data_IF_819471431049
#
_entry.id   IF_819471431049
#
_cell.length_a   1.000
_cell.length_b   1.000
_cell.length_c   1.000
_cell.angle_alpha   90.00
_cell.angle_beta   90.00
_cell.angle_gamma   90.00
#
_symmetry.space_group_name_H-M   'P 1'
#
loop_
_entity.id
_entity.type
_entity.pdbx_description
1 polymer ?
#
# COMPACT_ATOMS: atom_id res chain seq x y z
N UNK A 1 14.29 9.33 -23.28
CA UNK A 1 15.16 9.26 -22.20
C UNK A 1 14.87 8.05 -21.21
N UNK A 2 13.64 8.54 -21.10
CA UNK A 2 13.57 7.45 -19.02
C UNK A 2 13.55 5.69 -19.37
N UNK A 3 12.98 5.60 -21.08
CA UNK A 3 13.20 4.00 -20.73
C UNK A 3 14.88 3.76 -21.17
N UNK A 4 15.77 4.79 -21.81
CA UNK A 4 17.11 4.42 -21.73
C UNK A 4 17.77 4.54 -20.39
N UNK A 5 17.11 5.43 -19.44
CA UNK A 5 17.81 4.75 -17.92
C UNK A 5 17.52 3.98 -17.09
N UNK A 6 15.83 3.09 -17.63
CA UNK A 6 15.75 2.14 -17.09
C UNK A 6 16.38 0.98 -17.50
N UNK A 7 16.83 0.86 -18.82
CA UNK A 7 17.64 0.12 -19.76
C UNK A 7 18.96 0.02 -19.42
N UNK A 8 19.45 0.93 -19.20
CA UNK A 8 21.05 1.36 -18.29
C UNK A 8 20.73 0.66 -16.84
N UNK A 9 20.33 1.17 -15.87
CA UNK A 9 20.32 0.25 -14.63
C UNK A 9 20.21 -1.04 -14.66
N UNK A 10 18.93 -2.02 -15.30
CA UNK A 10 19.34 -3.30 -15.75
C UNK A 10 20.09 -3.92 -16.19
N UNK A 11 20.71 -3.15 -17.21
CA UNK A 11 21.97 -3.67 -17.47
C UNK A 11 23.13 -3.48 -16.79
N UNK A 12 23.41 -2.61 -15.60
CA UNK A 12 23.85 -2.34 -14.98
C UNK A 12 24.50 -3.22 -13.57
N UNK A 13 23.09 -3.05 -13.21
CA UNK A 13 22.98 -4.52 -11.95
C UNK A 13 23.49 -5.65 -12.45
N UNK A 14 23.20 -6.30 -13.94
CA UNK A 14 23.51 -7.64 -14.69
C UNK A 14 25.01 -7.54 -14.27
N UNK A 15 26.14 -6.60 -15.12
CA UNK A 15 27.44 -6.01 -14.58
C UNK A 15 28.13 -6.78 -13.56
N UNK A 16 27.69 -5.97 -12.30
CA UNK A 16 28.26 -5.94 -11.10
C UNK A 16 28.40 -7.41 -10.57
N UNK A 17 27.87 -8.34 -10.82
CA UNK A 17 27.81 -9.68 -10.60
C UNK A 17 28.96 -9.85 -11.94
N UNK A 18 30.29 -10.04 -11.05
CA UNK A 18 31.56 -10.61 -11.61
C UNK A 18 30.88 -12.46 -12.53
N UNK A 19 30.76 -12.44 -13.69
CA UNK A 19 31.02 -13.56 -14.26
C UNK A 19 32.20 -13.21 -14.78
N UNK A 20 33.30 -13.98 -14.48
CA UNK A 20 34.30 -14.36 -15.04
C UNK A 20 34.07 -15.66 -16.47
N UNK A 21 33.85 -14.78 -17.68
CA UNK A 21 33.99 -15.42 -18.85
C UNK A 21 35.15 -14.95 -19.45
N UNK A 22 36.36 -16.04 -19.01
CA UNK A 22 37.76 -15.66 -20.18
C UNK A 22 37.15 -16.07 -21.72
N UNK A 23 36.54 -15.74 -22.26
CA UNK A 23 36.66 -16.24 -23.84
C UNK A 23 35.81 -15.22 -24.73
N UNK A 24 36.90 -14.65 -26.05
CA UNK A 24 36.52 -13.87 -26.81
C UNK A 24 35.06 -14.37 -28.05
N UNK A 25 34.20 -13.67 -27.58
CA UNK A 25 32.97 -13.73 -28.96
C UNK A 25 33.12 -13.04 -29.83
N UNK A 26 33.39 -13.38 -30.98
CA UNK A 26 33.18 -13.19 -32.50
C UNK A 26 32.14 -11.83 -32.52
N UNK A 27 32.52 -11.10 -33.03
CA UNK A 27 31.39 -10.10 -34.26
C UNK A 27 30.43 -10.33 -34.54
N UNK A 28 30.92 -11.11 -35.40
CA UNK A 28 29.36 -11.92 -35.98
C UNK A 28 28.11 -12.56 -35.26
N UNK A 29 28.31 -13.13 -34.29
CA UNK A 29 27.16 -13.16 -33.10
C UNK A 29 26.31 -12.59 -32.55
N UNK A 30 27.22 -10.66 -32.25
CA UNK A 30 26.80 -9.96 -31.34
C UNK A 30 25.33 -9.10 -32.91
N UNK A 31 25.65 -9.61 -34.45
CA UNK A 31 24.67 -9.03 -35.17
C UNK A 31 23.21 -10.18 -35.25
N UNK A 32 23.46 -10.76 -34.98
CA UNK A 32 22.57 -11.80 -35.27
C UNK A 32 21.34 -11.83 -34.25
N UNK A 33 21.84 -11.32 -32.89
CA UNK A 33 20.62 -10.81 -32.12
C UNK A 33 19.64 -9.58 -32.44
N UNK A 34 19.96 -8.69 -33.18
CA UNK A 34 19.70 -7.42 -33.62
C UNK A 34 18.79 -7.67 -34.69
N UNK A 35 18.47 -8.29 -35.11
CA UNK A 35 17.74 -8.68 -36.39
C UNK A 35 16.49 -9.47 -36.27
N UNK A 36 16.11 -9.72 -35.05
CA UNK A 36 14.68 -10.06 -34.65
C UNK A 36 13.91 -9.36 -33.52
N UNK A 37 13.17 -8.09 -34.66
CA UNK A 37 11.86 -8.02 -34.65
C UNK A 37 10.99 -6.96 -35.59
N UNK A 38 10.60 -7.11 -36.56
CA UNK A 38 9.46 -6.12 -36.78
C UNK A 38 8.44 -6.23 -36.97
N UNK A 39 7.41 -7.14 -36.74
CA UNK A 39 6.06 -7.18 -36.54
C UNK A 39 5.22 -7.56 -35.24
N UNK A 40 4.26 -6.69 -34.90
CA UNK A 40 4.03 -6.70 -33.37
C UNK A 40 2.32 -6.47 -34.04
N UNK A 41 2.01 -7.78 -33.54
CA UNK A 41 0.70 -8.07 -32.47
C UNK A 41 0.94 -9.91 -31.96
N UNK A 42 0.29 -9.34 -30.95
CA UNK A 42 1.12 -10.42 -30.01
C UNK A 42 2.49 -10.44 -29.07
N UNK A 43 2.74 -9.74 -28.26
CA UNK A 43 4.12 -9.11 -27.72
C UNK A 43 4.40 -10.47 -26.88
N UNK A 44 4.84 -11.76 -26.76
CA UNK A 44 5.31 -12.95 -25.37
C UNK A 44 6.46 -12.21 -26.13
N UNK A 45 7.18 -11.57 -25.11
CA UNK A 45 9.03 -11.51 -25.72
C UNK A 45 9.41 -12.73 -24.71
N UNK A 46 9.73 -13.79 -25.84
CA UNK A 46 10.70 -14.81 -24.65
C UNK A 46 12.13 -14.48 -25.55
N UNK A 47 12.92 -14.10 -23.90
CA UNK A 47 14.16 -14.76 -24.07
C UNK A 47 14.21 -15.97 -24.61
N UNK A 48 14.99 -16.50 -25.60
CA UNK A 48 15.11 -17.95 -25.22
C UNK A 48 17.32 -17.70 -25.37
N UNK A 49 17.39 -18.08 -23.94
CA UNK A 49 18.49 -18.13 -23.96
C UNK A 49 19.15 -20.32 -24.72
N UNK A 50 19.59 -20.56 -25.69
CA UNK A 50 19.89 -21.46 -26.16
C UNK A 50 20.43 -22.68 -24.79
N UNK A 51 19.74 -23.97 -24.88
CA UNK A 51 20.30 -25.01 -24.24
C UNK A 51 21.54 -25.30 -24.77
N UNK A 52 22.16 -26.07 -23.50
CA UNK A 52 23.19 -27.54 -23.43
C UNK A 52 24.25 -27.09 -24.81
N UNK A 53 24.84 -26.38 -24.72
CA UNK A 53 26.25 -26.87 -24.97
C UNK A 53 27.30 -27.99 -24.74
N UNK A 54 27.48 -29.00 -24.87
CA UNK A 54 28.32 -29.97 -25.04
C UNK A 54 29.53 -29.64 -25.65
N UNK A 55 31.11 -28.58 -25.28
CA UNK A 55 31.68 -28.30 -26.02
C UNK A 55 33.29 -29.10 -25.45
N UNK A 56 33.57 -30.00 -26.28
CA UNK A 56 35.13 -30.75 -25.40
C UNK A 56 35.86 -29.81 -25.29
N UNK A 57 37.25 -29.01 -24.84
CA UNK A 57 38.09 -28.29 -24.75
C UNK A 57 39.41 -29.20 -24.67
N UNK A 58 40.09 -29.22 -25.79
CA UNK A 58 41.41 -30.46 -25.76
C UNK A 58 42.04 -29.85 -23.98
N UNK A 59 42.32 -30.54 -23.56
CA UNK A 59 43.19 -30.32 -22.16
C UNK A 59 42.44 -30.45 -20.40
N UNK A 60 41.10 -30.61 -20.52
CA UNK A 60 40.43 -30.89 -18.82
C UNK A 60 39.52 -31.74 -19.11
N UNK A 61 39.52 -32.33 -18.23
CA UNK A 61 38.26 -33.48 -17.89
C UNK A 61 37.40 -32.76 -16.79
N UNK A 62 36.53 -31.47 -16.64
CA UNK A 62 35.77 -30.85 -15.86
C UNK A 62 34.71 -30.61 -16.61
N UNK A 63 33.55 -31.00 -16.45
CA UNK A 63 32.07 -31.05 -16.42
C UNK A 63 31.75 -29.88 -15.86
N UNK A 64 31.50 -28.63 -16.32
CA UNK A 64 30.28 -27.95 -15.46
C UNK A 64 28.98 -28.25 -16.20
N UNK A 65 28.43 -28.26 -15.18
CA UNK A 65 26.98 -27.95 -15.20
C UNK A 65 26.57 -26.86 -14.48
N UNK A 66 25.36 -26.42 -15.69
CA UNK A 66 24.64 -25.04 -15.77
C UNK A 66 23.42 -25.47 -15.57
N UNK A 67 22.86 -25.65 -14.21
CA UNK A 67 21.62 -25.54 -13.69
C UNK A 67 21.06 -24.41 -14.09
N UNK A 68 19.77 -24.25 -14.99
CA UNK A 68 19.05 -23.18 -15.24
C UNK A 68 18.06 -22.80 -13.96
N UNK A 69 18.59 -21.68 -13.78
CA UNK A 69 17.84 -21.10 -12.80
C UNK A 69 17.03 -20.33 -13.45
N UNK A 70 15.44 -20.69 -13.85
CA UNK A 70 14.56 -19.58 -14.01
C UNK A 70 13.92 -18.78 -13.40
N UNK A 71 13.89 -17.64 -13.37
CA UNK A 71 13.59 -16.51 -13.01
C UNK A 71 12.36 -15.73 -13.67
N UNK A 72 11.33 -15.74 -13.16
CA UNK A 72 10.24 -14.98 -14.20
C UNK A 72 9.98 -13.73 -14.33
N UNK A 73 9.91 -13.42 -15.61
CA UNK A 73 9.90 -11.87 -15.88
C UNK A 73 8.51 -11.31 -15.31
N UNK A 74 8.21 -10.80 -14.25
CA UNK A 74 6.98 -10.08 -14.34
C UNK A 74 6.58 -9.17 -15.45
N UNK A 75 5.52 -9.90 -16.38
CA UNK A 75 4.60 -8.70 -17.37
C UNK A 75 3.69 -8.20 -16.01
N UNK A 76 3.70 -7.13 -15.39
CA UNK A 76 2.73 -6.53 -15.39
C UNK A 76 1.00 -6.72 -16.55
N UNK A 77 0.52 -7.31 -16.46
CA UNK A 77 -1.30 -7.22 -16.66
C UNK A 77 -2.05 -6.46 -15.61
N UNK A 78 -2.45 -5.48 -16.65
CA UNK A 78 -3.35 -4.53 -16.17
C UNK A 78 -3.65 -4.48 -14.80
N UNK A 79 -3.85 -5.82 -14.04
CA UNK A 79 -4.10 -5.55 -12.64
C UNK A 79 -2.97 -5.39 -11.74
N UNK A 80 -2.57 -4.52 -11.12
CA UNK A 80 -1.45 -4.14 -9.87
C UNK A 80 -0.93 -5.37 -8.95
N UNK A 81 -1.03 -6.56 -8.87
CA UNK A 81 -1.03 -7.68 -8.07
C UNK A 81 -0.31 -8.36 -8.69
N UNK A 82 1.45 -8.21 -8.54
CA UNK A 82 2.46 -9.15 -9.27
C UNK A 82 1.96 -10.38 -9.17
N UNK A 83 1.17 -10.64 -7.40
CA UNK A 83 1.08 -12.07 -7.03
C UNK A 83 -0.26 -12.67 -7.49
N UNK A 84 -0.71 -11.70 -8.56
CA UNK A 84 -1.55 -12.90 -9.04
C UNK A 84 -1.55 -13.79 -10.03
N UNK A 85 -0.62 -12.94 -10.94
CA UNK A 85 0.60 -13.63 -12.22
C UNK A 85 1.28 -14.86 -11.60
N UNK A 86 1.81 -14.58 -10.18
CA UNK A 86 2.12 -15.77 -9.57
C UNK A 86 1.50 -17.12 -9.26
N UNK A 87 0.17 -16.65 -8.49
CA UNK A 87 -0.92 -18.00 -8.00
C UNK A 87 -1.55 -18.26 -9.07
N UNK A 88 -1.74 -17.91 -10.26
CA UNK A 88 -2.59 -18.61 -11.22
C UNK A 88 -1.60 -19.45 -12.11
N UNK A 89 -0.17 -19.67 -11.99
CA UNK A 89 0.81 -19.91 -12.65
C UNK A 89 1.39 -21.32 -11.68
N UNK A 90 1.05 -21.35 -10.54
CA UNK A 90 1.20 -22.39 -9.07
C UNK A 90 0.08 -23.25 -9.81
N UNK A 91 -1.15 -22.72 -9.42
CA UNK A 91 -2.23 -23.29 -9.25
C UNK A 91 -2.40 -24.41 -11.22
N UNK A 92 -1.99 -23.66 -12.16
CA UNK A 92 -1.97 -24.49 -12.90
C UNK A 92 -1.13 -26.24 -13.44
N UNK A 93 0.45 -25.60 -12.81
CA UNK A 93 1.48 -26.33 -12.84
C UNK A 93 0.87 -27.46 -11.78
N UNK A 94 0.63 -26.81 -10.22
CA UNK A 94 0.32 -28.19 -9.31
C UNK A 94 -0.85 -29.33 -9.76
N UNK A 95 -1.47 -28.61 -10.41
CA UNK A 95 -2.88 -29.38 -10.86
C UNK A 95 -2.47 -30.81 -12.35
N UNK A 96 -1.48 -30.13 -13.22
CA UNK A 96 -0.64 -30.98 -14.00
C UNK A 96 0.29 -32.18 -13.69
N UNK A 97 1.17 -31.83 -12.14
CA UNK A 97 2.57 -32.13 -11.75
C UNK A 97 2.30 -33.20 -10.94
N UNK A 98 1.79 -32.96 -10.30
CA UNK A 98 1.52 -33.90 -8.68
C UNK A 98 2.46 -32.92 -7.64
N UNK A 99 2.69 -31.85 -7.96
CA UNK A 99 4.28 -31.01 -7.42
C UNK A 99 3.28 -30.58 -6.12
N UNK A 100 3.82 -30.90 -4.34
CA UNK A 100 3.24 -30.24 -2.98
C UNK A 100 3.70 -28.77 -3.39
N UNK A 101 2.69 -28.11 -2.69
CA UNK A 101 3.41 -26.54 -2.69
C UNK A 101 3.85 -26.26 -1.37
N UNK A 102 4.93 -25.11 -1.59
CA UNK A 102 5.83 -25.20 -0.39
C UNK A 102 5.62 -24.32 0.52
N UNK A 103 6.37 -24.16 1.75
CA UNK A 103 5.86 -23.00 2.77
C UNK A 103 5.44 -21.34 1.92
N UNK A 104 6.50 -21.66 1.22
CA UNK A 104 6.21 -19.92 0.44
C UNK A 104 4.43 -19.75 -0.03
N UNK A 105 4.60 -21.05 -1.08
CA UNK A 105 2.97 -20.77 -1.41
C UNK A 105 1.82 -20.64 -0.35
N UNK A 106 2.09 -21.69 0.57
CA UNK A 106 1.08 -21.13 1.20
C UNK A 106 0.82 -20.06 2.27
N UNK A 107 1.96 -19.21 2.36
CA UNK A 107 2.08 -18.28 2.91
C UNK A 107 1.66 -16.59 1.88
N UNK A 108 2.32 -17.00 0.76
CA UNK A 108 1.13 -16.33 -0.45
C UNK A 108 -0.16 -16.72 -0.46
N UNK A 109 -0.93 -17.36 0.03
CA UNK A 109 -1.82 -17.50 -0.53
C UNK A 109 -2.49 -17.00 1.02
N UNK A 110 -1.92 -16.92 2.04
CA UNK A 110 -2.40 -16.44 3.15
C UNK A 110 -2.49 -15.03 2.78
N UNK A 111 -1.22 -14.88 2.05
CA UNK A 111 -1.67 -13.06 1.90
C UNK A 111 -2.08 -12.53 1.05
N UNK A 112 -2.82 -13.23 0.05
CA UNK A 112 -3.94 -13.03 -1.16
C UNK A 112 -5.44 -13.36 -0.36
N UNK A 113 -5.46 -14.27 0.84
CA UNK A 113 -7.06 -14.02 1.38
C UNK A 113 -6.61 -12.94 2.30
N UNK A 114 -5.98 -12.64 3.07
CA UNK A 114 -5.91 -11.10 3.62
C UNK A 114 -6.38 -10.02 3.00
N UNK A 115 -5.76 -9.94 1.64
CA UNK A 115 -6.54 -8.67 0.58
C UNK A 115 -7.36 -8.82 0.72
N UNK A 116 -8.74 -9.73 0.53
CA UNK A 116 -9.95 -10.04 1.08
C UNK A 116 -10.27 -8.45 1.51
N UNK A 117 -9.99 -8.81 2.98
CA UNK A 117 -10.45 -7.92 3.85
C UNK A 117 -10.03 -6.05 3.60
N UNK A 118 -9.76 -5.87 2.71
CA UNK A 118 -9.54 -4.59 2.31
C UNK A 118 -10.43 -3.51 2.48
N UNK A 119 -10.24 -2.16 3.14
CA UNK A 119 -11.34 -1.31 3.34
C UNK A 119 -12.65 -1.70 4.59
N UNK A 120 -12.58 -3.24 4.58
CA UNK A 120 -13.39 -3.40 5.80
C UNK A 120 -12.89 -3.61 7.42
N UNK A 121 -12.00 -3.89 6.95
CA UNK A 121 -11.24 -4.13 8.43
C UNK A 121 -10.82 -3.49 9.35
N UNK A 122 -10.34 -2.60 8.62
CA UNK A 122 -10.18 -0.70 9.53
C UNK A 122 -11.19 -0.76 11.06
N UNK A 123 -10.52 -0.22 12.10
CA UNK A 123 -8.70 -0.16 12.29
C UNK A 123 -7.84 -1.30 12.39
N UNK A 124 -8.70 -2.60 12.42
CA UNK A 124 -8.00 -4.12 12.80
C UNK A 124 -7.20 -4.60 11.14
N UNK A 125 -6.35 -5.08 11.37
CA UNK A 125 -5.12 -5.85 10.66
C UNK A 125 -6.04 -6.11 9.77
N UNK A 126 -5.05 -6.26 8.08
CA UNK A 126 -5.47 -7.28 7.04
C UNK A 126 -5.17 -8.47 7.17
N UNK A 127 -5.42 -9.87 7.77
CA UNK A 127 -5.05 -10.87 7.81
C UNK A 127 -5.50 -12.11 7.54
N UNK A 128 -4.62 -13.11 6.99
CA UNK A 128 -5.23 -14.65 6.50
C UNK A 128 -4.63 -15.59 6.83
N UNK A 129 -5.02 -16.53 6.88
CA UNK A 129 -4.83 -18.02 7.08
C UNK A 129 -5.08 -19.33 6.47
N UNK A 130 -3.93 -20.09 6.71
CA UNK A 130 -4.17 -21.19 5.70
C UNK A 130 -3.60 -22.50 6.88
N UNK A 131 -4.27 -23.18 6.77
CA UNK A 131 -4.40 -25.04 7.61
C UNK A 131 -4.03 -26.26 6.65
N UNK A 132 -2.88 -26.39 7.17
CA UNK A 132 -2.04 -27.39 5.54
C UNK A 132 -1.97 -28.73 6.78
N UNK A 133 -2.22 -29.64 6.30
CA UNK A 133 -2.38 -30.99 6.62
C UNK A 133 -1.68 -32.07 5.51
N UNK A 134 -0.43 -32.86 5.35
CA UNK A 134 -0.26 -33.69 4.34
C UNK A 134 0.14 -33.19 3.34
N UNK A 135 0.43 -32.12 3.38
CA UNK A 135 0.72 -31.18 1.76
C UNK A 135 -0.41 -30.53 1.16
N UNK A 136 -2.21 -30.88 2.31
CA UNK A 136 -2.96 -30.38 1.26
C UNK A 136 -3.38 -28.99 2.73
N UNK A 137 -4.28 -28.16 1.38
CA UNK A 137 -4.73 -26.98 2.26
C UNK A 137 -6.20 -27.80 3.11
N UNK A 138 -6.48 -28.01 4.01
CA UNK A 138 -7.85 -28.20 4.63
C UNK A 138 -8.58 -27.28 5.26
N UNK A 139 -8.15 -26.02 5.19
CA UNK A 139 -8.68 -24.52 5.81
C UNK A 139 -7.97 -23.82 5.25
N UNK A 140 -8.73 -22.46 5.17
CA UNK A 140 -8.78 -21.12 4.59
C UNK A 140 -9.48 -19.98 5.30
N UNK A 141 -8.61 -18.98 5.86
CA UNK A 141 -9.79 -17.98 6.43
C UNK A 141 -9.36 -16.28 6.23
N UNK A 142 -9.67 -15.34 6.28
CA UNK A 142 -9.30 -14.01 6.34
C UNK A 142 -10.04 -13.15 7.37
N UNK A 143 -9.43 -12.28 7.90
CA UNK A 143 -10.45 -11.21 8.78
C UNK A 143 -11.22 -10.55 7.64
N UNK A 144 -12.90 -10.78 7.58
CA UNK A 144 -13.44 -10.43 6.86
C UNK A 144 -14.01 -8.81 6.70
N UNK A 145 -13.94 -8.69 8.24
CA UNK A 145 -14.76 -6.91 8.63
C UNK A 145 -14.20 -6.74 10.10
N UNK A 146 -14.35 -5.70 10.55
CA UNK A 146 -14.05 -5.26 11.37
C UNK A 146 -15.51 -5.60 12.80
N UNK A 147 -14.86 -6.28 14.10
CA UNK A 147 -15.78 -6.94 14.81
C UNK A 147 -16.36 -8.53 14.60
N UNK A 148 -15.50 -8.92 13.34
CA UNK A 148 -16.09 -10.58 13.48
C UNK A 148 -15.02 -10.92 13.66
N UNK A 149 -14.81 -12.45 12.88
CA UNK A 149 -13.55 -13.47 13.58
C UNK A 149 -12.60 -12.89 12.62
N UNK A 150 -11.62 -13.38 13.88
CA UNK A 150 -10.58 -13.16 12.91
C UNK A 150 -9.71 -14.26 11.65
N UNK A 151 -8.95 -14.27 11.28
CA UNK A 151 -8.32 -15.19 10.36
C UNK A 151 -8.11 -16.35 10.39
N UNK A 152 -7.36 -16.70 11.50
CA UNK A 152 -7.37 -18.31 12.35
C UNK A 152 -8.66 -19.23 12.32
N UNK A 153 -9.76 -18.37 13.04
CA UNK A 153 -11.18 -18.61 13.85
C UNK A 153 -12.12 -19.04 11.90
N UNK A 154 -11.56 -18.05 11.38
CA UNK A 154 -12.07 -18.12 9.67
C UNK A 154 -11.75 -19.27 9.15
N UNK A 155 -10.27 -19.56 9.03
CA UNK A 155 -9.88 -20.68 8.57
C UNK A 155 -9.93 -22.08 9.21
N UNK A 156 -9.98 -22.33 10.82
CA UNK A 156 -11.37 -23.47 11.24
C UNK A 156 -12.42 -23.38 11.33
N UNK A 157 -12.95 -22.58 11.12
CA UNK A 157 -14.21 -22.89 10.72
C UNK A 157 -14.45 -23.32 9.68
N UNK A 158 -13.71 -23.46 8.46
CA UNK A 158 -13.43 -23.58 7.43
C UNK A 158 -12.75 -24.93 6.94
N UNK A 159 -12.50 -25.88 7.80
CA UNK A 159 -12.32 -26.60 8.05
C UNK A 159 -12.95 -27.97 7.22
N UNK A 160 -12.06 -28.73 6.53
CA UNK A 160 -12.36 -29.91 6.05
C UNK A 160 -12.74 -31.49 6.39
N UNK A 161 -11.34 -31.40 7.27
CA UNK A 161 -11.30 -32.67 8.28
C UNK A 161 -10.46 -32.48 9.45
N UNK A 162 -10.57 -32.82 10.68
CA UNK A 162 -9.74 -32.41 11.66
C UNK A 162 -8.07 -31.81 11.67
N UNK A 163 -8.02 -30.97 12.28
CA UNK A 163 -7.26 -30.09 12.27
C UNK A 163 -5.20 -30.47 12.86
N UNK A 164 -5.91 -31.36 13.62
CA UNK A 164 -4.70 -32.18 14.77
C UNK A 164 -3.72 -32.86 13.82
N UNK A 165 -2.19 -32.29 14.26
CA UNK A 165 -1.26 -32.55 14.03
C UNK A 165 -0.69 -31.66 12.61
N UNK A 166 -1.99 -30.85 11.78
CA UNK A 166 -1.56 -29.41 10.81
C UNK A 166 -0.80 -28.70 11.25
N UNK A 167 -0.31 -27.91 10.00
CA UNK A 167 0.37 -26.34 10.21
C UNK A 167 -0.38 -25.39 10.27
N UNK A 168 -0.29 -24.40 10.48
CA UNK A 168 -1.12 -23.17 10.10
C UNK A 168 -0.20 -22.14 9.93
N UNK A 169 -0.32 -21.47 8.42
CA UNK A 169 0.43 -20.64 7.97
C UNK A 169 -0.31 -19.21 8.72
N UNK A 170 -0.01 -18.07 8.86
CA UNK A 170 -0.70 -16.95 9.09
C UNK A 170 -0.13 -15.57 9.30
N UNK A 171 -0.34 -14.44 8.40
CA UNK A 171 0.25 -13.21 7.82
C UNK A 171 1.03 -12.22 9.11
N UNK A 172 -0.06 -12.11 9.87
CA UNK A 172 0.28 -11.55 11.31
C UNK A 172 0.34 -12.67 12.82
N UNK A 173 1.32 -12.12 13.98
CA UNK A 173 1.25 -13.07 15.27
C UNK A 173 -0.39 -13.14 15.72
N UNK A 174 -0.66 -14.25 16.14
CA UNK A 174 -2.13 -14.55 16.47
C UNK A 174 -2.42 -13.93 17.71
N UNK A 175 -3.57 -13.56 18.39
CA UNK A 175 -4.05 -12.68 19.08
C UNK A 175 -4.25 -13.38 20.58
N UNK A 176 -3.69 -13.30 21.71
CA UNK A 176 -3.67 -13.93 22.91
C UNK A 176 -4.80 -13.16 24.03
N UNK A 177 -5.16 -12.48 23.39
CA UNK A 177 -6.18 -11.79 24.80
C UNK A 177 -7.13 -11.41 24.44
N UNK A 178 -8.91 -11.78 24.98
CA UNK A 178 -9.91 -11.72 25.18
C UNK A 178 -10.23 -10.05 24.23
N UNK A 179 -10.70 -10.02 23.56
CA UNK A 179 -10.88 -8.72 22.93
C UNK A 179 -12.84 -9.03 22.54
N UNK A 180 -13.00 -8.17 21.60
CA UNK A 180 -14.44 -8.99 21.10
C UNK A 180 -14.85 -10.60 20.47
N UNK A 181 -13.77 -10.75 20.50
CA UNK A 181 -14.12 -12.41 20.08
C UNK A 181 -12.50 -13.05 20.89
N UNK A 182 -12.84 -14.18 21.73
CA UNK A 182 -12.17 -15.00 22.02
C UNK A 182 -10.03 -15.66 21.61
N UNK A 183 -9.05 -15.28 22.22
CA UNK A 183 -7.86 -15.62 21.27
C UNK A 183 -7.91 -16.29 20.09
N UNK A 184 -6.65 -15.81 19.38
CA UNK A 184 -6.84 -16.93 18.17
C UNK A 184 -5.80 -18.05 18.90
N UNK A 185 -4.85 -18.15 19.68
CA UNK A 185 -4.04 -18.94 20.04
C UNK A 185 -4.82 -20.17 20.87
N UNK A 186 -5.69 -19.44 21.54
CA UNK A 186 -6.72 -20.66 22.38
C UNK A 186 -7.09 -21.80 21.06
N UNK A 187 -7.73 -20.90 20.58
CA UNK A 187 -8.24 -22.17 19.61
C UNK A 187 -7.39 -22.51 18.43
N UNK A 188 -6.16 -22.29 18.12
CA UNK A 188 -5.16 -23.18 17.41
C UNK A 188 -4.77 -24.14 18.64
N UNK A 189 -4.36 -24.08 19.78
CA UNK A 189 -4.21 -24.89 20.72
C UNK A 189 -5.50 -25.78 21.05
N UNK A 190 -6.21 -25.86 20.73
CA UNK A 190 -7.52 -26.51 20.84
C UNK A 190 -8.10 -27.51 19.82
N UNK A 191 -7.44 -26.75 18.85
CA UNK A 191 -7.51 -27.46 17.30
C UNK A 191 -6.35 -28.67 17.48
N UNK A 192 -5.13 -28.57 18.29
CA UNK A 192 -4.15 -29.56 18.35
C UNK A 192 -2.96 -29.41 17.22
N UNK A 193 -3.41 -28.26 16.73
CA UNK A 193 -2.28 -27.63 15.73
C UNK A 193 -0.71 -27.45 15.85
N UNK A 194 0.16 -28.63 15.27
CA UNK A 194 1.11 -28.52 16.09
C UNK A 194 2.16 -28.02 15.24
N UNK A 195 2.38 -26.60 14.41
CA UNK A 195 3.30 -25.68 13.76
C UNK A 195 2.12 -25.01 13.63
N UNK A 196 2.93 -23.48 13.79
CA UNK A 196 2.68 -22.25 13.70
C UNK A 196 3.60 -21.29 12.70
N UNK A 197 3.29 -21.05 11.46
CA UNK A 197 4.09 -20.54 10.60
C UNK A 197 3.67 -18.83 10.49
N UNK A 198 4.74 -17.64 11.08
CA UNK A 198 3.67 -16.37 11.26
C UNK A 198 4.79 -15.51 10.17
N UNK A 199 4.20 -14.75 9.70
CA UNK A 199 4.33 -13.43 8.84
C UNK A 199 5.46 -12.37 9.45
N UNK A 200 4.45 -11.35 10.02
CA UNK A 200 4.55 -10.18 10.60
C UNK A 200 4.32 -10.54 11.93
N UNK A 201 5.26 -9.71 12.86
CA UNK A 201 5.11 -9.60 14.14
C UNK A 201 4.38 -8.69 14.70
N UNK A 202 3.12 -8.64 15.54
CA UNK A 202 2.15 -7.52 15.98
C UNK A 202 3.27 -6.81 17.10
N UNK A 203 3.27 -5.53 16.27
CA UNK A 203 4.17 -4.08 16.87
C UNK A 203 3.00 -3.84 18.53
N UNK A 204 1.37 -4.19 18.91
CA UNK A 204 0.85 -3.84 19.44
C UNK A 204 1.16 -4.39 21.16
N UNK A 205 1.26 -3.47 22.27
CA UNK A 205 2.30 -3.81 23.21
C UNK A 205 0.90 -4.84 24.27
N UNK A 206 -0.35 -5.16 23.98
CA UNK A 206 -0.61 -6.00 24.36
C UNK A 206 -0.47 -7.47 23.55
N UNK A 207 0.26 -7.42 22.43
CA UNK A 207 0.22 -9.05 21.63
C UNK A 207 1.63 -9.39 21.53
N UNK A 208 2.19 -8.46 21.19
CA UNK A 208 3.82 -8.39 20.87
C UNK A 208 4.51 -9.53 21.79
N UNK A 209 4.65 -10.68 20.91
CA UNK A 209 5.09 -12.03 21.42
C UNK A 209 4.90 -12.45 22.43
N UNK A 210 3.61 -12.33 23.10
CA UNK A 210 2.86 -13.03 24.08
C UNK A 210 2.39 -14.64 23.43
N UNK A 211 1.77 -13.87 22.11
CA UNK A 211 1.05 -14.85 21.56
C UNK A 211 1.97 -16.18 20.87
N UNK A 212 3.06 -15.96 20.62
CA UNK A 212 4.37 -16.76 20.33
C UNK A 212 4.74 -17.60 21.64
N UNK A 213 4.80 -17.23 22.89
CA UNK A 213 5.15 -17.47 24.15
C UNK A 213 4.22 -18.56 24.41
N UNK A 214 2.86 -18.26 24.38
CA UNK A 214 1.57 -18.99 24.72
C UNK A 214 1.72 -20.04 23.90
N UNK A 215 1.80 -20.09 22.86
CA UNK A 215 1.73 -21.25 21.76
C UNK A 215 3.09 -22.09 21.99
N UNK A 216 4.07 -21.53 22.04
CA UNK A 216 5.44 -22.69 22.82
C UNK A 216 4.99 -23.12 23.70
N UNK A 217 4.80 -22.56 24.87
CA UNK A 217 4.48 -23.33 26.39
C UNK A 217 3.15 -24.34 26.08
N UNK A 218 2.12 -24.37 25.25
CA UNK A 218 1.47 -25.61 25.19
C UNK A 218 2.19 -26.24 23.45
N UNK A 219 3.57 -26.31 23.91
CA UNK A 219 4.06 -27.25 22.94
C UNK A 219 3.89 -27.27 21.03
N UNK A 220 3.12 -26.20 21.20
CA UNK A 220 3.19 -25.94 18.92
C UNK A 220 4.43 -25.03 18.78
N UNK A 221 5.04 -25.63 17.61
CA UNK A 221 6.15 -25.52 17.37
C UNK A 221 6.04 -24.23 16.44
N UNK A 222 6.51 -23.12 16.60
CA UNK A 222 6.38 -21.76 15.95
C UNK A 222 7.63 -21.20 15.52
N UNK A 223 7.61 -20.83 14.30
CA UNK A 223 7.74 -19.98 13.19
C UNK A 223 7.92 -18.57 12.82
N UNK A 224 8.70 -17.79 13.31
CA UNK A 224 8.38 -16.59 12.90
C UNK A 224 9.36 -15.51 11.77
N UNK A 225 8.55 -14.78 11.53
CA UNK A 225 9.40 -13.39 10.37
C UNK A 225 9.61 -14.40 9.30
N UNK A 226 8.62 -15.48 9.22
CA UNK A 226 8.14 -16.03 7.30
C UNK A 226 7.64 -15.06 6.57
N UNK A 227 8.81 -14.75 5.48
CA UNK A 227 8.14 -13.82 4.49
C UNK A 227 7.88 -12.67 4.90
N UNK A 228 8.42 -12.39 6.29
CA UNK A 228 7.92 -10.61 6.97
C UNK A 228 7.84 -9.46 5.80
N UNK A 229 8.95 -9.33 5.39
CA UNK A 229 8.78 -7.70 4.25
C UNK A 229 7.26 -7.95 3.31
N UNK A 230 6.97 -9.28 3.06
CA UNK A 230 5.57 -9.11 1.94
C UNK A 230 4.60 -9.40 2.84
N UNK A 231 4.62 -9.81 4.11
CA UNK A 231 3.55 -9.59 5.20
C UNK A 231 3.45 -8.24 5.57
N UNK A 232 4.81 -7.67 6.03
CA UNK A 232 4.38 -5.74 7.01
C UNK A 232 4.19 -5.33 5.68
N UNK A 233 4.36 -5.86 4.46
CA UNK A 233 3.88 -4.51 3.16
C UNK A 233 1.93 -4.58 3.53
N UNK A 234 1.18 -5.68 3.89
CA UNK A 234 -0.26 -5.94 3.90
C UNK A 234 -0.92 -4.55 5.11
N UNK A 235 -0.10 -4.07 6.07
CA UNK A 235 -0.59 -3.73 7.27
C UNK A 235 0.08 -2.56 7.38
N UNK A 236 0.66 -1.62 6.74
CA UNK A 236 1.57 -0.11 6.93
C UNK A 236 0.29 0.81 7.74
N UNK A 237 -0.93 0.82 7.66
CA UNK A 237 -1.86 1.38 8.19
C UNK A 237 -1.44 0.77 9.71
N UNK A 238 -2.42 0.03 9.87
CA UNK A 238 -2.53 -0.36 11.44
C UNK A 238 -1.00 -1.06 12.28
N UNK A 239 -0.03 -1.02 11.73
CA UNK A 239 1.57 -0.61 12.24
C UNK A 239 1.69 1.04 12.56
N UNK A 240 1.78 1.78 11.53
CA UNK A 240 1.84 3.29 12.26
C UNK A 240 0.11 2.97 13.03
N UNK A 241 -0.90 3.13 12.88
CA UNK A 241 -1.86 3.69 13.90
C UNK A 241 -1.64 3.02 15.10
N UNK A 242 -1.02 1.85 15.46
CA UNK A 242 -1.10 0.87 17.00
C UNK A 242 -0.32 1.25 17.19
N UNK A 243 0.81 2.19 17.12
CA UNK A 243 2.35 2.60 17.57
C UNK A 243 2.02 3.96 17.88
N UNK A 244 1.44 4.66 17.24
CA UNK A 244 2.12 6.30 16.92
C UNK A 244 0.14 6.48 17.70
N UNK A 245 -1.07 6.23 17.40
CA UNK A 245 -2.43 6.42 17.76
C UNK A 245 -2.94 7.99 16.82
N UNK A 246 -1.64 7.92 15.59
CA UNK A 246 -2.40 8.72 14.77
C UNK A 246 -2.46 8.59 13.46
N UNK A 247 -3.58 9.12 12.82
CA UNK A 247 -3.94 8.68 11.23
C UNK A 247 -2.50 8.02 10.22
N UNK A 248 -2.52 6.92 9.28
CA UNK A 248 -1.66 7.47 8.76
C UNK A 248 -1.96 7.88 7.48
N UNK A 249 -1.61 8.64 6.55
CA UNK A 249 -1.80 9.63 5.93
C UNK A 249 -1.17 9.69 4.77
N UNK A 250 -1.96 9.67 3.62
CA UNK A 250 -1.67 9.25 2.25
C UNK A 250 -1.93 10.40 1.31
N UNK A 251 -1.04 10.81 0.78
CA UNK A 251 -1.36 11.88 -0.35
C UNK A 251 -1.00 11.34 -1.94
N UNK A 252 -2.31 11.68 -2.45
CA UNK A 252 -2.91 11.76 -3.72
C UNK A 252 -3.14 12.78 -4.52
N UNK A 253 -2.31 12.42 -5.44
CA UNK A 253 -3.03 13.59 -6.77
C UNK A 253 -3.02 13.08 -7.94
N UNK A 254 -3.62 13.93 -8.65
CA UNK A 254 -3.66 13.47 -10.23
C UNK A 254 -3.29 14.69 -11.25
N UNK A 255 -2.26 14.26 -11.92
CA UNK A 255 -1.60 15.44 -12.49
C UNK A 255 -1.47 15.64 -14.14
N UNK A 256 -1.25 16.65 -14.97
CA UNK A 256 -0.80 16.55 -16.26
C UNK A 256 1.00 15.83 -16.17
N UNK A 257 1.54 15.11 -17.63
CA UNK A 257 2.99 15.13 -17.13
C UNK A 257 3.65 16.28 -17.06
N UNK A 258 3.41 17.27 -17.53
CA UNK A 258 4.09 19.13 -17.23
C UNK A 258 3.53 19.29 -15.44
N UNK A 259 3.05 18.89 -14.83
CA UNK A 259 2.76 18.64 -13.51
C UNK A 259 1.73 19.34 -13.12
N UNK A 260 0.42 19.55 -13.53
CA UNK A 260 -0.41 21.03 -13.59
C UNK A 260 -1.60 19.99 -12.75
N UNK A 261 -2.47 20.01 -12.17
CA UNK A 261 -3.46 19.77 -11.33
C UNK A 261 -4.86 20.83 -11.88
N UNK A 262 -4.82 21.68 -12.61
CA UNK A 262 -5.70 22.15 -13.24
C UNK A 262 -5.12 23.26 -14.69
N UNK A 263 -6.35 23.37 -14.95
CA UNK A 263 -5.62 24.62 -16.50
C UNK A 263 -5.49 25.93 -15.39
N UNK A 264 -5.25 27.14 -16.88
CA UNK A 264 -5.37 28.04 -16.43
C UNK A 264 -6.28 29.08 -16.03
N UNK A 265 -7.79 28.42 -16.29
CA UNK A 265 -8.73 28.86 -15.86
C UNK A 265 -9.71 27.93 -14.39
N UNK A 266 -8.20 27.16 -13.87
CA UNK A 266 -9.07 26.25 -12.31
C UNK A 266 -9.82 25.17 -12.96
N UNK A 267 -9.95 24.98 -14.09
CA UNK A 267 -10.89 23.27 -14.60
C UNK A 267 -9.58 21.97 -14.56
N UNK A 268 -10.25 21.46 -14.06
CA UNK A 268 -9.62 20.36 -13.19
C UNK A 268 -10.68 18.80 -13.95
N UNK A 269 -11.74 18.93 -14.21
CA UNK A 269 -11.90 17.63 -14.81
C UNK A 269 -12.14 17.35 -16.49
N UNK A 270 -11.32 16.55 -16.47
CA UNK A 270 -11.07 15.25 -16.64
C UNK A 270 -9.29 15.18 -16.75
N UNK A 271 -8.50 15.09 -15.84
CA UNK A 271 -7.41 14.69 -16.20
C UNK A 271 -6.38 13.29 -16.03
N UNK A 272 -6.95 12.79 -15.49
CA UNK A 272 -6.74 11.11 -15.80
C UNK A 272 -7.92 10.53 -16.57
N UNK A 273 -7.86 9.29 -16.69
CA UNK A 273 -8.28 8.40 -17.60
C UNK A 273 -9.81 7.82 -16.68
N UNK A 274 -10.63 6.85 -17.06
CA UNK A 274 -11.78 6.09 -16.07
C UNK A 274 -10.71 5.16 -15.68
N UNK A 275 -9.66 4.34 -16.13
CA UNK A 275 -9.31 3.45 -14.78
C UNK A 275 -9.05 3.90 -13.55
N UNK A 276 -8.07 4.89 -14.04
CA UNK A 276 -7.12 5.74 -12.81
C UNK A 276 -8.66 6.30 -11.86
N UNK A 277 -9.53 7.04 -12.31
CA UNK A 277 -10.55 7.64 -10.86
C UNK A 277 -11.57 5.94 -10.90
N UNK A 278 -11.59 5.14 -10.64
CA UNK A 278 -12.07 3.58 -10.81
C UNK A 278 -10.88 3.37 -9.32
N UNK A 279 -9.61 3.79 -9.58
CA UNK A 279 -8.72 2.99 -8.42
C UNK A 279 -9.07 4.06 -7.21
N UNK A 280 -9.40 5.50 -7.53
CA UNK A 280 -9.44 6.35 -6.57
C UNK A 280 -10.79 5.97 -5.60
N UNK A 281 -12.12 5.56 -6.41
CA UNK A 281 -13.05 4.76 -5.92
C UNK A 281 -12.24 3.62 -4.45
N UNK A 282 -11.61 3.07 -5.47
CA UNK A 282 -11.19 1.78 -4.18
C UNK A 282 -10.40 2.50 -2.98
N UNK A 283 -9.41 3.74 -3.33
CA UNK A 283 -8.35 3.82 -2.31
C UNK A 283 -9.49 5.10 -1.38
N UNK A 284 -10.51 5.71 -1.52
CA UNK A 284 -11.91 5.66 -0.96
C UNK A 284 -12.19 4.76 -0.12
N UNK A 285 -12.53 3.57 -0.34
CA UNK A 285 -12.89 2.85 0.17
C UNK A 285 -12.01 2.40 1.25
N UNK A 286 -10.48 2.14 0.96
CA UNK A 286 -9.39 1.77 1.71
C UNK A 286 -9.55 2.46 2.87
N UNK A 287 -9.38 3.36 3.00
CA UNK A 287 -9.15 4.58 3.92
C UNK A 287 -10.30 4.91 4.58
N UNK A 288 -10.16 5.00 5.85
CA UNK A 288 -11.17 5.42 6.95
C UNK A 288 -11.58 7.05 6.71
N UNK A 289 -10.85 7.85 6.46
CA UNK A 289 -11.07 8.83 6.26
C UNK A 289 -10.19 9.95 4.98
N UNK A 290 -11.04 10.50 4.75
CA UNK A 290 -10.37 11.28 3.10
C UNK A 290 -10.41 13.29 3.92
N UNK A 291 -8.88 13.67 3.53
CA UNK A 291 -9.09 14.97 3.70
C UNK A 291 -8.82 15.88 2.60
N UNK A 292 -9.27 17.02 2.62
CA UNK A 292 -9.34 17.90 1.77
C UNK A 292 -9.51 19.23 2.45
N UNK A 293 -8.88 20.25 1.54
CA UNK A 293 -9.15 22.23 1.59
C UNK A 293 -10.29 22.43 1.26
N UNK A 294 -10.69 23.37 2.35
CA UNK A 294 -11.38 24.51 1.82
C UNK A 294 -11.74 25.07 0.52
N UNK A 295 -10.52 25.31 -0.24
CA UNK A 295 -10.59 25.75 -1.55
C UNK A 295 -10.97 24.69 -2.50
N UNK A 296 -11.08 23.55 -2.38
CA UNK A 296 -11.19 22.20 -3.01
C UNK A 296 -13.01 22.21 -2.63
N UNK A 297 -13.57 22.59 -1.53
CA UNK A 297 -15.19 22.40 -1.19
C UNK A 297 -15.54 23.47 -2.51
N UNK A 298 -14.72 24.88 -2.26
CA UNK A 298 -15.51 26.40 -2.86
C UNK A 298 -15.34 26.53 -4.13
N UNK A 299 -14.44 25.42 -4.59
CA UNK A 299 -14.42 25.33 -6.39
C UNK A 299 -14.98 24.26 -6.80
N UNK A 300 -15.04 23.29 -6.80
CA UNK A 300 -15.66 22.07 -7.23
C UNK A 300 -17.10 21.52 -6.36
N UNK A 301 -17.58 22.33 -5.21
CA UNK A 301 -18.51 21.74 -4.70
C UNK A 301 -18.41 20.17 -4.50
N UNK A 302 -17.70 18.78 -3.93
CA UNK A 302 -17.72 17.91 -3.90
C UNK A 302 -18.47 17.24 -2.81
N UNK A 303 -18.90 15.95 -3.33
CA UNK A 303 -19.13 14.92 -2.35
C UNK A 303 -18.40 14.29 -1.23
N UNK A 304 -17.05 14.00 -2.13
CA UNK A 304 -16.01 13.34 -1.13
C UNK A 304 -16.54 11.81 -0.62
N UNK A 305 -17.07 11.36 -1.46
CA UNK A 305 -17.63 9.61 -1.18
C UNK A 305 -17.07 8.74 -1.59
N UNK A 306 -17.29 7.85 -2.09
CA UNK A 306 -17.13 6.48 -2.83
C UNK A 306 -18.69 6.40 -3.18
N UNK A 307 -18.72 6.44 -4.89
CA UNK A 307 -19.71 5.87 -5.90
C UNK A 307 -20.29 4.79 -6.04
N UNK A 308 -19.18 3.32 -5.82
CA UNK A 308 -19.55 2.33 -6.07
C UNK A 308 -20.51 1.67 -4.98
N UNK A 309 -21.53 1.18 -5.57
CA UNK A 309 -22.83 0.57 -4.72
C UNK A 309 -21.64 -0.84 -3.98
N UNK A 310 -21.88 -0.89 -2.42
CA UNK A 310 -21.83 -1.90 -1.48
C UNK A 310 -20.93 -1.38 -0.76
N UNK A 311 -19.69 -0.16 -1.41
CA UNK A 311 -18.56 0.04 -0.91
C UNK A 311 -19.00 1.08 0.70
N UNK A 312 -18.08 1.10 1.52
CA UNK A 312 -17.42 1.96 2.93
C UNK A 312 -16.93 3.57 1.95
N UNK A 313 -17.68 4.81 2.22
CA UNK A 313 -17.31 5.54 2.56
C UNK A 313 -16.66 6.45 3.52
N UNK A 314 -15.65 7.07 3.27
CA UNK A 314 -14.58 7.31 4.10
C UNK A 314 -15.82 8.38 5.47
N UNK A 315 -14.83 9.23 6.16
CA UNK A 315 -15.22 10.23 6.99
C UNK A 315 -14.28 11.25 6.15
N UNK A 316 -15.11 12.50 6.13
CA UNK A 316 -14.69 13.42 5.42
C UNK A 316 -14.33 14.82 6.22
N UNK A 317 -13.49 15.07 5.82
CA UNK A 317 -12.57 16.19 6.91
C UNK A 317 -12.52 17.00 5.69
N UNK A 318 -12.73 18.42 6.51
CA UNK A 318 -12.33 19.66 5.49
C UNK A 318 -11.62 20.49 6.69
N UNK A 319 -10.54 21.14 6.24
CA UNK A 319 -9.66 21.66 6.57
C UNK A 319 -9.78 23.57 6.15
N UNK A 320 -10.34 23.91 7.15
CA UNK A 320 -11.13 25.27 6.89
C UNK A 320 -11.05 26.34 7.61
N UNK A 321 -9.39 26.90 8.18
CA UNK A 321 -9.05 27.80 9.06
C UNK A 321 -9.86 28.71 9.58
N UNK A 322 -10.48 29.64 8.33
CA UNK A 322 -11.54 30.18 8.77
C UNK A 322 -12.89 29.91 8.98
N UNK A 323 -13.15 28.69 9.00
CA UNK A 323 -14.63 28.28 8.55
C UNK A 323 -15.56 28.76 7.87
N UNK A 324 -15.30 28.92 6.33
CA UNK A 324 -15.48 29.75 5.36
C UNK A 324 -16.44 28.70 4.06
N UNK A 325 -16.69 27.49 4.65
CA UNK A 325 -17.58 26.13 4.58
C UNK A 325 -19.05 26.74 4.32
N UNK A 326 -19.59 26.99 2.66
CA UNK A 326 -20.93 27.43 2.89
C UNK A 326 -22.17 26.17 3.14
N UNK A 327 -22.85 26.64 4.24
CA UNK A 327 -23.97 25.30 4.94
C UNK A 327 -24.60 24.54 3.29
N UNK A 328 -24.68 25.57 2.52
CA UNK A 328 -25.42 25.11 1.24
C UNK A 328 -24.62 24.16 0.49
N UNK A 329 -23.34 23.77 0.77
CA UNK A 329 -22.51 22.91 -0.50
C UNK A 329 -23.08 21.42 0.06
N UNK A 330 -22.88 21.15 -1.64
CA UNK A 330 -23.07 19.27 -0.98
C UNK A 330 -23.08 18.00 -0.05
N UNK A 331 -21.03 18.53 0.68
CA UNK A 331 -20.52 18.30 1.63
C UNK A 331 -21.33 18.24 2.93
N UNK A 332 -22.19 19.19 3.40
CA UNK A 332 -22.37 19.67 4.26
C UNK A 332 -24.03 19.13 4.20
N UNK A 333 -24.57 19.58 3.25
CA UNK A 333 -26.23 18.83 2.83
C UNK A 333 -26.20 17.28 3.02
N UNK A 334 -24.81 16.66 2.81
CA UNK A 334 -25.16 15.18 2.86
C UNK A 334 -24.31 15.09 4.73
N UNK A 335 -24.07 15.59 5.14
CA UNK A 335 -23.28 15.17 6.66
C UNK A 335 -24.13 14.34 7.49
N UNK A 336 -25.85 14.26 7.28
CA UNK A 336 -26.24 12.87 7.48
C UNK A 336 -26.19 11.50 7.42
N UNK A 337 -25.83 11.58 6.46
CA UNK A 337 -25.39 10.43 5.71
C UNK A 337 -24.18 9.86 5.60
N UNK A 338 -23.13 11.40 5.87
CA UNK A 338 -22.20 10.57 5.68
C UNK A 338 -21.47 11.33 6.11
N UNK A 339 -20.61 10.94 7.34
CA UNK A 339 -20.06 11.57 8.79
C UNK A 339 -18.76 12.71 8.14
N UNK A 340 -19.07 14.07 8.20
CA UNK A 340 -18.13 15.20 8.26
C UNK A 340 -17.89 15.50 9.64
N UNK A 341 -16.65 15.99 9.15
CA UNK A 341 -15.90 16.94 10.14
C UNK A 341 -15.05 18.37 9.71
N UNK A 342 -14.94 19.13 9.75
CA UNK A 342 -14.65 20.78 9.35
C UNK A 342 -13.72 21.09 10.88
N UNK A 343 -12.16 21.01 10.45
CA UNK A 343 -11.29 21.57 11.39
C UNK A 343 -11.06 23.25 10.71
N UNK A 344 -10.75 23.64 12.15
CA UNK A 344 -10.83 25.59 11.61
C UNK A 344 -9.87 25.60 13.07
N UNK A 345 -9.80 27.08 12.82
CA UNK A 345 -8.38 27.67 13.61
C UNK A 345 -9.01 29.46 14.32
N UNK A 346 -9.59 30.28 13.51
CA UNK A 346 -10.63 31.09 13.54
C UNK A 346 -11.67 31.04 14.58
N UNK A 347 -11.82 31.53 15.53
CA UNK A 347 -12.73 31.53 16.74
C UNK A 347 -13.70 33.01 16.24
N UNK A 348 -12.73 33.94 15.83
CA UNK A 348 -13.66 35.23 15.76
C UNK A 348 -15.21 35.02 14.97
N UNK A 349 -16.35 35.49 15.78
CA UNK A 349 -17.91 35.48 15.01
C UNK A 349 -18.19 33.84 14.41
N UNK A 350 -17.56 33.09 14.88
CA UNK A 350 -17.88 31.43 14.54
C UNK A 350 -19.16 30.87 15.03
N UNK A 351 -19.55 30.98 16.33
CA UNK A 351 -20.09 30.57 17.07
C UNK A 351 -21.44 30.09 16.64
N UNK A 352 -22.42 31.71 15.98
CA UNK A 352 -23.38 30.99 14.97
C UNK A 352 -23.39 29.89 14.01
N UNK A 353 -22.25 30.21 13.13
CA UNK A 353 -22.06 28.85 11.98
C UNK A 353 -21.70 27.73 12.68
N UNK A 354 -21.01 27.82 13.70
CA UNK A 354 -20.47 25.99 14.20
C UNK A 354 -22.38 25.72 14.81
N UNK A 355 -23.51 26.14 15.35
CA UNK A 355 -24.00 25.73 16.13
C UNK A 355 -25.15 25.49 14.19
N UNK A 356 -25.15 25.62 12.91
CA UNK A 356 -25.72 25.85 11.89
C UNK A 356 -25.19 24.57 11.39
N UNK A 357 -23.85 24.50 11.61
CA UNK A 357 -22.94 23.09 11.03
C UNK A 357 -23.58 22.24 11.89
N UNK A 358 -23.55 22.60 13.37
CA UNK A 358 -24.22 21.27 13.86
C UNK A 358 -25.18 20.64 13.82
N UNK A 359 -26.45 21.53 13.63
CA UNK A 359 -28.00 21.26 13.07
C UNK A 359 -27.92 20.07 12.28
N UNK A 360 -27.08 20.14 10.96
CA UNK A 360 -26.47 19.91 9.47
C UNK A 360 -26.08 18.79 9.78
N UNK A 361 -25.19 18.31 11.08
CA UNK A 361 -24.51 16.89 10.99
C UNK A 361 -23.29 16.70 11.07
N UNK A 362 -23.03 17.95 11.09
CA UNK A 362 -21.44 18.48 10.73
C UNK A 362 -20.85 18.46 12.13
N UNK A 363 -19.58 17.94 12.77
CA UNK A 363 -18.92 17.86 13.65
C UNK A 363 -17.91 18.76 13.38
N UNK A 364 -17.08 19.51 14.00
CA UNK A 364 -16.01 20.43 14.23
C UNK A 364 -15.34 20.42 14.83
N UNK A 365 -13.98 20.60 14.77
CA UNK A 365 -12.30 20.77 15.29
C UNK A 365 -12.04 21.89 15.45
N UNK A 366 -11.53 22.28 16.78
CA UNK A 366 -10.64 24.01 17.16
C UNK A 366 -9.59 23.48 17.41
N UNK A 367 -8.41 23.71 16.23
CA UNK A 367 -7.42 23.24 16.33
C UNK A 367 -6.33 24.79 15.63
N UNK A 368 -6.25 25.32 16.35
CA UNK A 368 -5.19 26.64 15.93
C UNK A 368 -3.88 25.97 16.02
N UNK A 369 -3.10 26.72 15.25
CA UNK A 369 -1.65 26.77 15.41
C UNK A 369 -1.50 28.54 15.86
N UNK A 370 0.11 28.82 16.31
CA UNK A 370 0.23 30.21 16.69
C UNK A 370 -0.08 31.18 15.52
N UNK A 371 -0.46 30.91 14.47
CA UNK A 371 -0.84 32.14 13.40
C UNK A 371 -2.24 32.34 13.17
N UNK A 372 -3.04 31.34 13.73
CA UNK A 372 -4.08 31.41 13.21
C UNK A 372 -4.92 30.48 12.12
N UNK A 373 -3.64 29.43 11.78
CA UNK A 373 -3.99 28.16 11.21
C UNK A 373 -4.24 27.15 11.05
N UNK A 374 -4.25 25.59 10.79
CA UNK A 374 -5.10 24.28 11.50
C UNK A 374 -3.65 23.99 11.96
N UNK A 375 -3.26 23.53 12.74
CA UNK A 375 -2.17 22.51 13.55
C UNK A 375 -2.67 21.31 12.49
N UNK A 376 -1.78 20.81 12.03
CA UNK A 376 -2.27 19.84 11.38
C UNK A 376 -1.61 18.32 11.91
N UNK A 377 -0.88 18.82 12.58
CA UNK A 377 -0.17 17.94 14.00
C UNK A 377 -1.48 17.57 15.36
N UNK A 378 -1.95 18.54 15.40
CA UNK A 378 -2.92 17.97 16.54
C UNK A 378 -4.02 17.67 16.33
N UNK A 379 -4.49 18.33 15.05
CA UNK A 379 -5.42 17.80 14.44
C UNK A 379 -5.56 15.65 14.18
N UNK A 380 -4.06 15.38 13.68
CA UNK A 380 -3.61 14.04 13.34
C UNK A 380 -4.33 13.45 14.99
N UNK A 381 -3.60 13.62 16.02
CA UNK A 381 -3.87 13.06 16.98
C UNK A 381 -5.61 13.48 17.80
N UNK A 382 -6.21 14.13 17.31
CA UNK A 382 -7.64 14.61 17.65
C UNK A 382 -8.16 13.49 16.67
N UNK A 383 -7.80 13.33 15.50
CA UNK A 383 -8.77 12.28 14.66
C UNK A 383 -8.59 11.11 15.30
N UNK A 384 -6.98 10.43 15.45
CA UNK A 384 -6.64 9.08 15.79
C UNK A 384 -7.43 8.84 17.08
N UNK A 385 -7.43 9.58 18.31
CA UNK A 385 -8.46 9.32 19.82
C UNK A 385 -9.82 9.70 19.22
N UNK A 386 -10.15 9.69 18.06
CA UNK A 386 -12.00 9.62 17.59
C UNK A 386 -11.91 8.06 17.24
N UNK A 387 -10.58 7.14 16.70
CA UNK A 387 -10.45 6.05 15.85
C UNK A 387 -10.62 5.93 14.83
N UNK A 388 -9.74 7.14 14.09
CA UNK A 388 -9.74 7.36 12.60
C UNK A 388 -8.06 6.88 12.15
N UNK A 389 -7.81 5.05 12.24
CA UNK A 389 -6.49 5.30 11.33
C UNK A 389 -5.56 5.38 10.35
N UNK A 390 -6.37 5.89 9.47
CA UNK A 390 -5.80 6.38 8.22
C UNK A 390 -7.05 7.60 7.14
N UNK A 391 -6.02 8.23 6.51
CA UNK A 391 -6.40 9.43 5.39
C UNK A 391 -6.20 9.59 4.01
N UNK A 392 -7.15 8.97 3.49
CA UNK A 392 -6.25 9.73 1.87
C UNK A 392 -6.33 11.19 1.95
N UNK A 393 -5.72 12.02 1.63
CA UNK A 393 -5.34 13.18 1.55
C UNK A 393 -5.75 13.53 -0.42
N UNK A 394 -6.87 14.29 -0.31
CA UNK A 394 -7.08 14.60 -1.58
C UNK A 394 -6.86 16.15 -1.69
N UNK A 395 -6.12 17.36 -1.03
CA UNK A 395 -6.00 18.41 -0.88
C UNK A 395 -5.13 18.99 -2.62
N UNK A 396 -5.81 20.11 -2.23
CA UNK A 396 -5.34 21.42 -3.45
C UNK A 396 -3.79 21.47 -3.34
N UNK A 397 -2.67 22.01 -3.70
CA UNK A 397 -1.43 22.24 -3.82
C UNK A 397 -1.21 23.40 -2.50
N UNK A 398 -1.55 23.94 -1.89
CA UNK A 398 -1.38 24.43 -0.47
C UNK A 398 -1.29 23.38 1.03
N UNK A 399 -2.91 22.87 0.72
CA UNK A 399 -2.77 21.35 1.80
C UNK A 399 -1.36 20.46 1.58
N UNK A 400 -1.28 19.96 0.19
CA UNK A 400 -0.72 19.23 0.13
C UNK A 400 1.13 19.37 0.95
N UNK A 401 0.94 20.68 0.60
CA UNK A 401 3.07 21.34 0.94
C UNK A 401 2.38 21.40 2.56
N UNK A 402 1.80 22.13 3.58
CA UNK A 402 1.33 22.23 4.84
C UNK A 402 1.71 20.96 5.50
N UNK A 403 1.02 19.64 4.68
CA UNK A 403 0.97 18.35 5.16
C UNK A 403 2.06 18.17 5.51
N UNK A 404 2.96 18.24 4.29
CA UNK A 404 4.41 17.69 3.66
C UNK A 404 5.46 18.72 4.94
N UNK A 405 5.04 19.96 4.98
CA UNK A 405 5.58 20.62 5.89
C UNK A 405 5.79 20.12 7.86
N UNK A 406 4.02 19.51 8.10
CA UNK A 406 4.16 19.45 9.43
C UNK A 406 4.62 18.10 9.49
N UNK A 407 5.01 17.09 8.37
CA UNK A 407 5.87 15.60 8.74
C UNK A 407 4.59 14.50 8.89
N UNK A 408 3.29 14.74 8.27
CA UNK A 408 2.26 13.87 9.03
C UNK A 408 1.90 13.11 7.50
N UNK A 409 2.24 13.29 6.08
CA UNK A 409 2.47 12.28 5.02
C UNK A 409 3.36 11.32 5.19
N UNK A 410 2.83 10.44 4.71
CA UNK A 410 3.59 8.79 5.42
C UNK A 410 3.64 8.10 3.69
N UNK A 411 2.66 8.26 2.80
CA UNK A 411 3.32 8.20 1.60
C UNK A 411 2.45 8.89 0.44
N UNK A 412 2.60 8.89 -0.59
CA UNK A 412 2.86 9.88 -1.93
C UNK A 412 2.06 9.14 -2.81
N UNK A 413 0.61 8.70 -2.99
CA UNK A 413 0.57 8.69 -4.82
C UNK A 413 0.35 9.59 -5.42
N UNK A 414 0.95 9.75 -6.82
CA UNK A 414 0.72 10.19 -8.00
C UNK A 414 -0.03 9.57 -9.20
N UNK A 415 -0.73 10.65 -9.57
CA UNK A 415 -1.74 9.93 -11.41
C UNK A 415 -1.08 10.75 -12.03
N UNK A 416 -0.33 10.24 -13.35
CA UNK A 416 -0.37 10.73 -14.20
C UNK A 416 -0.33 10.62 -15.57
N UNK A 417 -1.05 11.51 -16.05
CA UNK A 417 -1.82 11.59 -17.05
C UNK A 417 -0.82 11.84 -18.35
N UNK A 418 -1.02 11.12 -19.78
CA UNK A 418 -0.20 11.47 -20.81
C UNK A 418 -0.43 13.12 -21.49
N UNK A 419 -0.69 13.85 -20.73
CA UNK A 419 -1.40 15.19 -21.27
C UNK A 419 -0.47 16.19 -20.87
N UNK A 420 -0.16 17.48 -21.44
CA UNK A 420 0.08 18.42 -21.15
C UNK A 420 -1.09 19.84 -21.45
N UNK A 421 -0.62 20.34 -20.23
CA UNK A 421 -1.72 21.72 -20.10
C UNK A 421 -0.87 23.21 -20.05
N UNK A 422 0.46 23.18 -19.80
CA UNK A 422 1.39 24.38 -20.35
C UNK A 422 1.51 25.55 -19.06
N UNK A 423 1.54 26.75 -19.57
CA UNK A 423 1.06 27.70 -19.01
C UNK A 423 2.30 28.17 -17.64
N UNK A 424 2.51 29.21 -17.04
CA UNK A 424 2.94 29.59 -15.63
C UNK A 424 1.84 29.58 -14.57
N UNK A 425 1.14 30.10 -14.33
CA UNK A 425 -0.07 30.04 -14.03
C UNK A 425 -0.60 28.62 -13.75
N UNK A 426 -0.63 27.59 -13.62
CA UNK A 426 -1.18 26.20 -13.70
C UNK A 426 -0.77 25.66 -12.46
N UNK A 427 -2.02 26.02 -11.99
CA UNK A 427 -1.51 25.20 -10.23
C UNK A 427 -0.81 23.74 -10.30
N UNK A 428 -0.19 23.62 -9.28
CA UNK A 428 0.75 22.10 -9.32
C UNK A 428 0.45 21.12 -8.02
N UNK A 429 0.75 19.98 -8.06
CA UNK A 429 0.25 19.30 -7.06
C UNK A 429 0.81 19.84 -5.23
N UNK A 430 1.97 20.71 -5.47
CA UNK A 430 2.25 21.06 -3.74
C UNK A 430 2.37 22.29 -4.12
N UNK A 431 2.47 23.44 -3.49
CA UNK A 431 2.28 24.96 -3.32
C UNK A 431 3.13 25.46 -2.11
N UNK A 432 3.07 26.48 -2.46
CA UNK A 432 3.51 27.17 -1.42
C UNK A 432 4.71 28.18 -1.19
N UNK A 433 5.76 28.07 -0.62
CA UNK A 433 6.74 28.35 -0.24
C UNK A 433 8.17 27.97 -1.09
N UNK A 434 7.57 26.87 -1.27
CA UNK A 434 9.17 26.45 -1.87
C UNK A 434 10.04 25.50 -0.62
N UNK A 435 11.34 25.41 -1.43
CA UNK A 435 12.79 24.62 -0.67
C UNK A 435 13.58 25.82 -1.62
N UNK A 436 14.23 26.22 -0.42
CA UNK A 436 15.20 27.20 -1.11
C UNK A 436 16.94 26.40 -2.30
N UNK A 437 16.99 25.28 -1.43
CA UNK A 437 17.95 24.21 -2.05
C UNK A 437 17.67 23.18 -2.30
N UNK A 438 18.11 22.09 -3.13
CA UNK A 438 17.43 20.90 -3.97
C UNK A 438 17.58 19.81 -2.16
N UNK A 439 18.83 20.35 -1.60
CA UNK A 439 18.93 19.59 -0.51
C UNK A 439 18.12 19.41 0.57
N UNK A 440 17.09 20.41 0.89
CA UNK A 440 15.75 20.29 1.63
C UNK A 440 14.89 19.80 1.27
N UNK A 441 14.58 19.41 0.29
CA UNK A 441 13.42 18.59 -0.50
C UNK A 441 13.16 16.99 0.27
N UNK A 442 11.59 17.18 0.47
CA UNK A 442 11.14 15.95 0.76
C UNK A 442 11.34 14.62 -0.05
N UNK A 443 12.81 13.92 0.85
CA UNK A 443 12.92 12.75 -0.02
C UNK A 443 11.76 11.72 0.12
N UNK A 444 11.78 10.84 -1.34
CA UNK A 444 10.72 9.94 -1.87
C UNK A 444 11.41 8.35 -2.05
N UNK A 445 10.76 7.85 -1.50
CA UNK A 445 11.50 6.19 -1.97
C UNK A 445 10.52 5.61 -2.42
N UNK A 446 10.34 5.60 -4.12
CA UNK A 446 9.83 4.74 -4.50
C UNK A 446 9.09 2.97 -4.47
N UNK A 447 7.92 3.06 -3.88
CA UNK A 447 7.79 1.58 -3.89
C UNK A 447 6.86 0.87 -4.94
N UNK A 448 5.53 1.71 -5.89
CA UNK A 448 5.71 0.65 -6.87
C UNK A 448 5.35 1.62 -7.88
N UNK A 449 5.33 1.05 -9.13
CA UNK A 449 4.86 2.52 -10.42
C UNK A 449 4.42 1.11 -11.56
N UNK A 450 2.99 1.70 -11.88
CA UNK A 450 2.40 1.11 -12.59
C UNK A 450 1.23 1.71 -13.39
N UNK A 451 1.49 1.12 -14.40
CA UNK A 451 0.00 1.65 -15.87
C UNK A 451 -1.37 1.65 -15.07
N UNK A 452 -2.17 2.30 -15.34
CA UNK A 452 -3.41 2.18 -15.09
C UNK A 452 -4.86 2.92 -15.98
N UNK A 453 -4.75 1.96 -17.23
CA UNK A 453 -5.57 2.17 -18.44
C UNK A 453 -4.60 3.30 -19.02
N UNK A 454 -4.78 4.79 -19.59
CA UNK A 454 -3.47 5.29 -20.18
C UNK A 454 -2.74 6.05 -19.32
N UNK A 455 -3.18 6.17 -17.66
CA UNK A 455 -2.38 6.59 -16.93
C UNK A 455 -1.26 5.89 -15.86
N UNK A 456 -0.06 6.65 -15.66
CA UNK A 456 0.67 5.91 -15.13
C UNK A 456 0.33 6.11 -13.53
N UNK A 457 0.18 5.02 -12.15
CA UNK A 457 0.52 5.51 -10.97
C UNK A 457 1.63 5.53 -10.52
N UNK A 458 2.26 6.52 -9.89
CA UNK A 458 3.70 6.56 -8.88
C UNK A 458 3.77 6.05 -7.46
N UNK A 459 4.32 5.01 -6.76
CA UNK A 459 3.92 5.15 -5.20
C UNK A 459 5.12 5.21 -4.31
N UNK A 460 5.22 5.98 -3.73
CA UNK A 460 6.35 6.30 -3.24
C UNK A 460 5.69 6.50 -1.34
N UNK A 461 6.93 6.10 -0.98
CA UNK A 461 7.12 6.94 0.97
C UNK A 461 7.82 7.44 1.38
N UNK A 462 7.52 8.50 2.08
CA UNK A 462 8.02 9.43 2.64
C UNK A 462 9.21 8.83 3.32
N UNK A 463 10.53 9.57 3.07
CA UNK A 463 11.70 9.01 3.44
C UNK A 463 11.52 9.93 4.97
N UNK A 464 11.91 9.62 6.25
CA UNK A 464 12.09 10.19 7.26
C UNK A 464 13.36 11.07 7.60
N UNK A 465 13.63 12.34 7.49
CA UNK A 465 15.04 12.80 7.94
C UNK A 465 15.41 12.18 9.30
N UNK A 466 16.78 11.54 8.99
CA UNK A 466 17.46 10.57 9.98
C UNK A 466 17.42 12.64 10.92
N UNK A 467 17.41 12.39 12.24
CA UNK A 467 17.99 13.24 13.03
C UNK A 467 19.34 12.92 13.17
N UNK A 468 19.60 14.26 13.05
CA UNK A 468 21.52 14.24 12.83
C UNK A 468 21.46 14.23 14.65
N UNK A 469 22.01 13.24 14.83
CA UNK A 469 22.79 12.92 16.17
C UNK A 469 23.59 14.02 15.88
N UNK A 470 23.39 15.05 16.97
CA UNK A 470 24.46 16.43 17.75
C UNK A 470 25.47 16.16 17.84
N UNK A 471 26.37 15.15 17.43
CA UNK A 471 27.61 15.04 17.84
C UNK A 471 28.41 16.38 18.49
N UNK A 472 27.89 17.00 19.33
CA UNK A 472 28.64 18.09 20.13
C UNK A 472 30.65 16.69 20.68
N UNK A 473 31.21 17.07 20.01
CA UNK A 473 32.67 16.71 20.15
C UNK A 473 33.08 18.10 21.08
N UNK A 474 32.93 17.85 21.76
CA UNK A 474 34.08 18.44 22.93
C UNK A 474 35.17 18.29 22.79
N UNK A 475 35.85 19.29 22.52
CA UNK A 475 37.11 19.82 21.76
C UNK A 475 37.57 20.56 23.03
#
# INVERSE_FOLDING_TARGET
MIAAVIYENAVDQISRRRIVCKGAISREKKRAVAKMSTSARDAQMYFLVPGKYRGNMPGSEESVIVTEQRYPLLVCESDCTGLKALAYQTKNRNKKEGIEMTDQEYMLRAIQLAKKGEGWTNPNPMVGAVIVKDGRIIGEGYHKKYGELHAERNAIASLTEPAEGAVIYVTLEPCCHHGKTPPCTEAIIEQKIRKVVIGSRDPNPKVAGKGVQMLREAGVTVVEDFMREECDQLNPVFFHYITTKTPYVVMKYAMTLDGKIATKTGASKWITGEAARKEVQHMRHQYMGIMAGIGTVLADDPMLNVRVEGWKSPVRIVCDSKLRIPPGSQIVKSAEKYRTIVAYADQKNTEEKIKILHTMGVETIYCPDEKDQIDLKKLMTDLGNRGIDSILLEGGGTLNDSALRAGIVKEVQAFVAPKLFGGVAGKTPVEGIGVEFPSEAVELKYTDICQIGEDIRIRCQVCEKKQEESCLQES
#
